data_IF_186875097408
#
_entry.id   IF_186875097408
#
_cell.length_a   1.000
_cell.length_b   1.000
_cell.length_c   1.000
_cell.angle_alpha   90.00
_cell.angle_beta   90.00
_cell.angle_gamma   90.00
#
_symmetry.space_group_name_H-M   'P 1'
#
loop_
_entity.id
_entity.type
_entity.pdbx_description
1 polymer ?
#
# COMPACT_ATOMS: atom_id res chain seq x y z
N UNK A 1 -33.10 19.47 -29.24
CA UNK A 1 -31.31 19.94 -28.47
C UNK A 1 -30.70 18.85 -27.82
N UNK A 2 -29.53 18.26 -28.21
CA UNK A 2 -29.26 17.47 -27.43
C UNK A 2 -28.11 17.96 -26.67
N UNK A 3 -28.23 18.14 -24.98
CA UNK A 3 -27.37 18.61 -23.89
C UNK A 3 -26.75 17.39 -23.89
N UNK A 4 -25.04 17.70 -24.41
CA UNK A 4 -23.76 16.67 -24.19
C UNK A 4 -23.55 16.64 -22.76
N UNK A 5 -23.77 15.98 -21.91
CA UNK A 5 -23.24 15.90 -20.64
C UNK A 5 -21.76 16.06 -20.63
N UNK A 6 -21.79 17.00 -19.68
CA UNK A 6 -20.35 17.27 -19.50
C UNK A 6 -18.92 16.46 -18.99
N UNK A 7 -17.83 15.94 -19.14
CA UNK A 7 -17.31 15.02 -18.85
C UNK A 7 -16.13 15.72 -16.91
N UNK A 8 -17.28 15.22 -16.16
CA UNK A 8 -17.07 15.03 -14.76
C UNK A 8 -15.16 15.52 -14.44
N UNK A 9 -15.15 16.75 -13.85
CA UNK A 9 -13.66 17.02 -13.71
C UNK A 9 -12.65 15.87 -13.00
N UNK A 10 -11.74 15.60 -13.31
CA UNK A 10 -11.12 14.47 -12.71
C UNK A 10 -10.50 15.08 -11.23
N UNK A 11 -11.19 13.85 -10.58
CA UNK A 11 -11.19 13.68 -9.42
C UNK A 11 -9.58 14.00 -9.29
N UNK A 12 -8.90 14.68 -8.13
CA UNK A 12 -7.29 14.83 -8.34
C UNK A 12 -7.34 13.75 -6.92
N UNK A 13 -6.72 12.53 -8.02
CA UNK A 13 -6.48 11.32 -6.86
C UNK A 13 -5.69 11.51 -6.13
N UNK A 14 -5.99 11.55 -4.43
CA UNK A 14 -4.89 12.13 -3.78
C UNK A 14 -4.13 10.70 -3.11
N UNK A 15 -2.85 11.33 -3.06
CA UNK A 15 -2.09 10.13 -2.19
C UNK A 15 -2.22 9.19 -1.00
N UNK A 16 -1.85 7.74 -1.63
CA UNK A 16 -2.21 6.91 -0.18
C UNK A 16 -1.75 7.55 1.31
N UNK A 17 -2.36 7.38 2.72
CA UNK A 17 -1.47 7.07 3.86
C UNK A 17 -0.36 6.38 3.84
N UNK A 18 0.79 6.20 4.55
CA UNK A 18 1.68 5.04 4.25
C UNK A 18 1.18 4.41 5.40
N UNK A 19 1.95 3.03 4.82
CA UNK A 19 1.24 1.65 6.37
C UNK A 19 1.80 2.03 7.56
N UNK A 20 1.51 1.63 8.21
CA UNK A 20 1.65 1.85 9.96
C UNK A 20 2.96 0.34 10.07
N UNK A 21 2.60 -0.62 9.37
CA UNK A 21 3.16 -2.03 9.39
C UNK A 21 3.59 -2.84 8.45
N UNK A 22 4.85 -3.52 8.69
CA UNK A 22 4.47 -4.70 7.61
C UNK A 22 4.91 -6.21 7.97
N UNK A 23 5.00 -6.89 7.54
CA UNK A 23 5.19 -8.62 8.10
C UNK A 23 6.48 -8.88 7.32
N UNK A 24 7.46 -9.00 7.68
CA UNK A 24 8.73 -9.31 7.22
C UNK A 24 8.92 -10.47 6.58
N UNK A 25 8.30 -11.67 6.55
CA UNK A 25 8.42 -12.47 6.31
C UNK A 25 7.82 -13.17 4.96
N UNK A 26 5.97 -11.88 5.13
CA UNK A 26 5.30 -12.27 3.54
C UNK A 26 5.15 -10.59 2.96
N UNK A 27 5.88 -9.38 3.34
CA UNK A 27 5.62 -8.54 2.48
C UNK A 27 4.37 -7.78 2.93
N UNK A 28 3.25 -8.52 3.61
CA UNK A 28 2.03 -8.17 3.96
C UNK A 28 1.72 -6.82 4.78
N UNK A 29 1.25 -5.78 4.28
CA UNK A 29 1.45 -4.37 5.39
C UNK A 29 0.60 -4.14 5.95
N UNK A 30 0.01 -3.48 6.57
CA UNK A 30 -1.01 -3.20 7.62
C UNK A 30 -1.26 -1.46 7.38
N UNK A 31 -2.06 -0.82 8.00
CA UNK A 31 -2.60 0.32 8.59
C UNK A 31 -2.84 0.12 9.81
N UNK A 32 -3.27 -0.44 10.72
CA UNK A 32 -3.97 -0.66 11.51
C UNK A 32 -2.69 -0.82 12.42
N UNK A 33 -3.09 0.04 13.81
CA UNK A 33 -1.66 -0.32 14.84
C UNK A 33 -2.01 -1.17 15.38
N UNK A 34 -2.88 -1.58 15.71
CA UNK A 34 -2.97 -2.71 16.74
C UNK A 34 -2.79 -4.13 15.92
N UNK A 35 -2.37 -4.00 14.59
CA UNK A 35 -1.57 -5.02 13.89
C UNK A 35 -0.59 -5.27 14.43
N UNK A 36 0.37 -4.40 14.40
CA UNK A 36 1.68 -4.40 14.99
C UNK A 36 2.43 -5.10 15.88
N UNK A 37 3.57 -6.15 15.86
CA UNK A 37 3.82 -6.64 17.10
C UNK A 37 2.82 -7.93 17.17
N UNK A 38 1.66 -8.30 16.06
CA UNK A 38 0.47 -9.24 15.69
C UNK A 38 1.43 -10.02 15.06
N UNK A 39 0.77 -11.28 14.61
CA UNK A 39 0.74 -12.59 14.26
C UNK A 39 0.09 -12.03 13.03
N UNK A 40 1.07 -12.01 11.30
CA UNK A 40 0.47 -11.84 10.02
C UNK A 40 -1.28 -12.67 10.01
N UNK A 41 -1.57 -11.75 9.88
CA UNK A 41 -3.02 -12.64 9.50
C UNK A 41 -3.20 -12.87 7.54
N UNK A 42 -2.25 -12.54 7.13
CA UNK A 42 -2.00 -13.16 5.94
C UNK A 42 -2.51 -14.85 5.72
N UNK A 43 -3.01 -15.41 4.98
CA UNK A 43 -3.10 -16.78 4.50
C UNK A 43 -2.03 -16.62 2.94
N UNK A 44 -1.40 -17.71 3.09
CA UNK A 44 -0.21 -18.16 1.84
C UNK A 44 -0.19 -19.32 2.00
N UNK A 45 -0.83 -19.92 0.40
CA UNK A 45 -0.62 -21.26 0.35
C UNK A 45 -1.65 -22.36 0.97
N UNK A 46 -2.79 -21.61 1.73
CA UNK A 46 -3.54 -22.42 2.57
C UNK A 46 -3.42 -21.71 3.79
N UNK A 47 -2.05 -21.69 4.53
CA UNK A 47 -1.58 -21.66 5.25
C UNK A 47 -1.53 -19.97 6.54
N UNK A 48 -1.93 -19.49 7.76
CA UNK A 48 -1.87 -18.14 7.81
C UNK A 48 -0.59 -18.30 8.09
N UNK A 49 0.29 -16.77 7.93
CA UNK A 49 1.92 -16.49 7.66
C UNK A 49 2.29 -16.76 8.94
N UNK A 50 3.64 -17.25 9.36
CA UNK A 50 4.22 -17.00 10.63
C UNK A 50 4.70 -15.73 10.76
N UNK A 51 5.04 -15.10 10.54
CA UNK A 51 5.72 -13.96 10.24
C UNK A 51 4.99 -12.93 11.48
N UNK A 52 5.59 -11.75 12.21
CA UNK A 52 5.17 -10.86 12.83
C UNK A 52 5.45 -9.50 11.89
N UNK A 53 4.16 -9.02 12.07
CA UNK A 53 4.60 -7.24 11.68
C UNK A 53 4.87 -6.65 12.00
N UNK A 54 6.02 -6.03 11.16
CA UNK A 54 6.98 -5.05 12.35
C UNK A 54 6.54 -3.93 12.02
N UNK A 55 7.03 -2.98 13.25
CA UNK A 55 6.64 -1.50 13.22
C UNK A 55 7.00 -0.71 11.32
N UNK A 56 6.65 -0.03 10.98
CA UNK A 56 7.11 0.39 9.74
C UNK A 56 6.30 2.58 9.64
N UNK A 57 6.49 2.99 10.97
CA UNK A 57 5.52 3.90 10.86
C UNK A 57 6.66 5.67 10.73
N UNK A 58 7.84 5.13 10.06
CA UNK A 58 8.84 6.37 9.86
C UNK A 58 8.19 6.54 8.33
N UNK A 59 8.64 7.45 8.19
CA UNK A 59 8.42 8.11 6.83
C UNK A 59 9.85 7.63 5.76
N UNK A 60 10.95 7.37 6.41
CA UNK A 60 12.24 6.75 6.18
C UNK A 60 11.59 5.30 6.04
N UNK A 61 10.53 4.77 6.28
CA UNK A 61 10.51 3.40 5.97
C UNK A 61 9.66 3.13 5.00
N UNK A 62 9.50 4.14 3.65
CA UNK A 62 8.54 3.78 2.59
C UNK A 62 8.90 4.93 1.92
N UNK A 63 8.82 4.60 0.68
CA UNK A 63 9.23 5.15 -0.42
C UNK A 63 8.06 5.26 -1.46
N UNK A 64 7.33 7.01 -1.54
CA UNK A 64 6.11 7.09 -2.50
C UNK A 64 6.41 6.58 -4.12
N UNK A 65 5.36 5.55 -4.42
CA UNK A 65 5.79 4.64 -6.10
C UNK A 65 5.39 6.04 -7.10
N UNK A 66 7.06 5.84 -7.45
CA UNK A 66 6.51 6.95 -8.63
C UNK A 66 6.32 6.54 -10.01
N UNK A 67 5.92 5.46 -9.64
CA UNK A 67 4.71 5.12 -11.02
C UNK A 67 3.58 5.92 -10.88
N UNK A 68 2.62 5.78 -10.00
CA UNK A 68 1.38 6.01 -9.77
C UNK A 68 1.11 7.32 -8.71
N UNK A 69 2.15 7.67 -8.55
CA UNK A 69 2.52 9.44 -7.57
C UNK A 69 1.56 9.19 -5.96
N UNK A 70 1.78 8.14 -5.69
CA UNK A 70 1.41 7.13 -4.43
C UNK A 70 -0.45 7.22 -4.20
N UNK A 71 -0.91 7.38 -5.48
CA UNK A 71 -2.42 7.10 -5.36
C UNK A 71 -2.69 5.36 -5.08
N UNK A 72 -1.49 4.80 -5.42
CA UNK A 72 -2.00 3.15 -5.56
C UNK A 72 -2.26 2.92 -6.85
N UNK A 73 -2.96 3.74 -7.78
CA UNK A 73 -3.51 3.38 -8.81
C UNK A 73 -2.62 3.91 -10.42
N UNK A 74 -3.21 3.20 -11.56
CA UNK A 74 -3.10 3.88 -12.84
C UNK A 74 -4.37 3.32 -13.85
N UNK A 75 -4.70 4.30 -14.38
CA UNK A 75 -5.65 4.42 -15.50
C UNK A 75 -6.94 3.40 -14.77
N UNK A 76 -7.18 4.01 -13.32
CA UNK A 76 -8.16 3.16 -12.54
C UNK A 76 -7.97 1.82 -11.97
N UNK A 77 -6.60 1.04 -12.46
CA UNK A 77 -6.43 -0.40 -12.16
C UNK A 77 -4.97 -0.02 -11.01
N UNK A 78 -5.15 -1.49 -10.46
CA UNK A 78 -3.96 -1.37 -8.98
C UNK A 78 -2.97 -1.14 -9.85
N UNK A 79 -2.16 -0.46 -9.78
CA UNK A 79 -0.79 0.13 -9.80
C UNK A 79 0.37 -1.30 -9.57
N UNK A 80 0.90 -2.03 -10.67
CA UNK A 80 1.41 -3.35 -10.68
C UNK A 80 3.14 -2.70 -9.59
N UNK A 81 3.74 -1.60 -9.72
CA UNK A 81 4.64 -1.65 -9.57
C UNK A 81 4.92 -1.35 -7.79
N UNK A 82 3.59 -0.88 -7.17
CA UNK A 82 3.65 -1.12 -6.04
C UNK A 82 2.37 -1.80 -5.23
N UNK A 83 1.38 -2.50 -6.39
CA UNK A 83 0.57 -3.53 -6.03
C UNK A 83 -0.43 -2.95 -5.29
N UNK A 84 -0.90 -2.10 -5.62
CA UNK A 84 -2.12 -0.99 -5.22
C UNK A 84 -1.80 -0.17 -4.11
N UNK A 85 -0.55 -0.41 -3.19
CA UNK A 85 -0.16 -0.09 -2.00
C UNK A 85 -0.26 1.61 -1.95
N UNK A 86 -0.06 2.27 -3.73
CA UNK A 86 1.07 3.70 -3.22
C UNK A 86 2.39 3.48 -3.10
N UNK A 87 2.77 2.65 -2.00
CA UNK A 87 4.25 3.00 -1.61
C UNK A 87 5.18 1.85 -1.94
N UNK A 88 6.55 1.77 -1.65
CA UNK A 88 7.40 0.53 -1.59
C UNK A 88 8.01 0.51 -0.02
N UNK A 89 8.41 -0.38 0.27
CA UNK A 89 9.39 -0.55 1.17
C UNK A 89 10.51 -0.12 1.17
N UNK A 90 11.13 1.02 1.49
CA UNK A 90 12.38 1.56 1.68
C UNK A 90 13.48 0.16 2.10
N UNK A 91 14.85 0.41 0.88
CA UNK A 91 15.89 -0.21 1.58
C UNK A 91 16.94 0.34 2.61
N UNK A 92 17.87 0.00 3.21
CA UNK A 92 17.66 -1.36 3.98
C UNK A 92 16.95 -1.40 5.32
N UNK A 93 15.87 -2.02 5.22
CA UNK A 93 15.31 -2.17 6.82
C UNK A 93 16.15 -3.29 7.02
N UNK A 94 17.26 -3.59 8.04
CA UNK A 94 18.01 -4.71 8.12
C UNK A 94 17.30 -5.70 8.81
N UNK A 95 17.25 -6.92 8.10
CA UNK A 95 16.56 -8.46 8.77
C UNK A 95 16.49 -8.76 9.47
#
# INVERSE_FOLDING_TARGET
MHEIDSPTSPVREVAKPHPVGVCKACGAITYRKESVGQRCIRIRRGTRCSGIVAVATRDACWKQCASCSGTGKRDNTPCTYCRGIGWNLAKPWSL
#
